data_IF_021480020022
#
_entry.id   IF_021480020022
#
_cell.length_a   1.000
_cell.length_b   1.000
_cell.length_c   1.000
_cell.angle_alpha   90.00
_cell.angle_beta   90.00
_cell.angle_gamma   90.00
#
_symmetry.space_group_name_H-M   'P 1'
#
loop_
_entity.id
_entity.type
_entity.pdbx_description
1 polymer ?
#
# COMPACT_ATOMS: atom_id res chain seq x y z
N UNK A 1 -6.13 -15.72 -37.61
CA UNK A 1 -7.03 -16.49 -36.90
C UNK A 1 -6.06 -17.12 -35.69
N UNK A 2 -5.66 -16.76 -34.36
CA UNK A 2 -6.46 -16.93 -33.75
C UNK A 2 -5.41 -16.32 -32.83
N UNK A 3 -6.16 -14.82 -31.93
CA UNK A 3 -5.47 -14.12 -30.91
C UNK A 3 -5.70 -15.24 -29.38
N UNK A 4 -4.41 -15.78 -28.74
CA UNK A 4 -4.56 -15.99 -27.36
C UNK A 4 -4.11 -14.32 -27.15
N UNK A 5 -4.28 -13.94 -25.84
CA UNK A 5 -3.86 -13.33 -24.96
C UNK A 5 -3.65 -14.20 -23.97
N UNK A 6 -2.51 -14.44 -23.50
CA UNK A 6 -1.53 -14.78 -22.53
C UNK A 6 -2.15 -14.09 -21.56
N UNK A 7 -2.98 -14.17 -20.38
CA UNK A 7 -3.25 -13.17 -19.48
C UNK A 7 -3.45 -14.41 -17.98
N UNK A 8 -2.49 -14.65 -17.34
CA UNK A 8 -2.12 -15.61 -16.31
C UNK A 8 -3.28 -15.93 -15.22
N UNK A 9 -4.20 -17.15 -15.22
CA UNK A 9 -5.39 -17.04 -14.53
C UNK A 9 -5.18 -17.27 -13.01
N UNK A 10 -5.51 -16.32 -12.02
CA UNK A 10 -4.76 -15.76 -10.54
C UNK A 10 -4.82 -14.49 -10.09
N UNK A 11 -5.18 -13.58 -10.94
CA UNK A 11 -5.38 -12.02 -10.79
C UNK A 11 -6.90 -11.72 -10.86
N UNK A 12 -7.78 -13.37 -10.45
CA UNK A 12 -9.07 -12.96 -10.22
C UNK A 12 -9.55 -14.13 -9.06
N UNK A 13 -8.78 -14.32 -7.88
CA UNK A 13 -9.49 -15.30 -6.82
C UNK A 13 -10.35 -14.38 -6.15
N UNK A 14 -11.15 -14.62 -5.46
CA UNK A 14 -11.85 -13.38 -4.36
C UNK A 14 -11.12 -12.35 -3.76
N UNK A 15 -11.12 -11.02 -3.82
CA UNK A 15 -9.96 -10.44 -3.31
C UNK A 15 -9.99 -10.64 -2.50
N UNK A 16 -9.47 -11.29 -1.22
CA UNK A 16 -9.39 -10.96 0.15
C UNK A 16 -9.32 -10.06 0.63
N UNK A 17 -10.41 -9.84 1.68
CA UNK A 17 -10.89 -8.67 2.51
C UNK A 17 -10.03 -7.72 2.80
N UNK A 18 -9.49 -6.38 2.94
CA UNK A 18 -8.49 -5.70 2.43
C UNK A 18 -8.26 -5.70 4.41
N UNK A 19 -8.77 -5.60 4.86
CA UNK A 19 -8.53 -5.49 6.60
C UNK A 19 -7.80 -6.94 6.72
N UNK A 20 -8.45 -8.59 6.56
CA UNK A 20 -7.86 -9.55 6.39
C UNK A 20 -6.72 -9.05 6.19
N UNK A 21 -6.29 -9.02 4.77
CA UNK A 21 -4.54 -8.51 3.86
C UNK A 21 -3.70 -7.96 4.90
N UNK A 22 -4.65 -6.69 5.65
CA UNK A 22 -3.21 -6.06 6.69
C UNK A 22 -3.20 -6.65 8.02
N UNK A 23 -4.25 -7.28 8.06
CA UNK A 23 -4.29 -7.66 9.76
C UNK A 23 -2.86 -9.32 9.49
N UNK A 24 -3.34 -10.05 8.68
CA UNK A 24 -2.09 -10.84 8.29
C UNK A 24 -1.06 -10.32 8.02
N UNK A 25 -0.81 -9.53 7.32
CA UNK A 25 0.60 -8.71 7.04
C UNK A 25 0.76 -8.25 8.32
N UNK A 26 0.63 -7.66 8.87
CA UNK A 26 0.62 -7.00 10.02
C UNK A 26 1.36 -8.66 11.35
N UNK A 27 0.56 -9.38 11.58
CA UNK A 27 0.74 -10.44 12.05
C UNK A 27 1.83 -11.74 11.55
N UNK A 28 1.64 -12.03 10.53
CA UNK A 28 2.77 -13.08 9.76
C UNK A 28 4.29 -12.03 9.61
N UNK A 29 4.39 -11.03 8.65
CA UNK A 29 5.27 -10.58 7.87
C UNK A 29 5.75 -9.27 8.41
N UNK A 30 5.08 -8.67 9.49
CA UNK A 30 5.37 -7.48 10.18
C UNK A 30 5.22 -6.12 9.28
N UNK A 31 4.58 -6.27 8.28
CA UNK A 31 3.87 -5.12 7.21
C UNK A 31 2.64 -4.27 7.63
N UNK A 32 2.75 -3.09 7.79
CA UNK A 32 1.66 -2.43 7.85
C UNK A 32 1.11 -1.21 6.45
N UNK A 33 0.09 -1.70 5.96
CA UNK A 33 -0.13 -0.65 5.08
C UNK A 33 -0.95 0.27 5.42
N UNK A 34 -0.74 1.42 5.99
CA UNK A 34 -1.91 2.58 6.73
C UNK A 34 -1.74 3.41 6.01
N UNK A 35 -2.92 3.99 5.90
CA UNK A 35 -3.05 5.63 5.35
C UNK A 35 -2.74 7.00 6.21
N UNK A 36 -1.52 7.78 5.90
CA UNK A 36 -1.52 8.73 6.43
C UNK A 36 -2.47 9.76 7.71
N UNK A 37 -3.75 9.37 6.96
CA UNK A 37 -4.92 10.10 6.66
C UNK A 37 -5.94 9.13 7.71
N UNK A 38 -5.47 8.29 7.86
CA UNK A 38 -6.15 7.49 9.03
C UNK A 38 -6.97 8.60 10.01
N UNK A 39 -8.06 7.97 10.12
CA UNK A 39 -8.73 8.95 11.21
C UNK A 39 -8.49 8.21 12.67
N UNK A 40 -8.71 6.84 12.78
CA UNK A 40 -7.82 6.17 14.13
C UNK A 40 -6.63 6.46 14.54
N UNK A 41 -5.68 6.71 13.83
CA UNK A 41 -4.38 8.01 14.11
C UNK A 41 -4.58 9.26 14.47
N UNK A 42 -4.09 9.41 15.64
CA UNK A 42 -3.43 10.58 16.32
C UNK A 42 -2.77 11.47 15.54
N UNK A 43 -3.06 12.73 15.86
CA UNK A 43 -1.92 14.15 15.07
C UNK A 43 -0.53 13.45 14.83
N UNK A 44 0.44 13.02 16.49
CA UNK A 44 1.35 12.60 16.59
C UNK A 44 1.74 11.48 15.76
N UNK A 45 0.75 10.29 15.72
CA UNK A 45 1.06 9.18 14.96
C UNK A 45 0.87 9.31 13.41
N UNK A 46 -0.19 9.95 13.01
CA UNK A 46 -0.07 10.53 11.39
C UNK A 46 1.14 10.91 10.97
N UNK A 47 2.11 12.25 11.81
CA UNK A 47 3.31 12.43 11.66
C UNK A 47 4.40 11.54 11.52
N UNK A 48 4.47 10.66 12.62
CA UNK A 48 5.48 9.81 12.65
C UNK A 48 5.57 8.85 11.14
N UNK A 49 3.86 8.46 10.97
CA UNK A 49 3.93 7.64 9.45
C UNK A 49 4.50 8.45 8.05
N UNK A 50 4.03 9.40 8.34
CA UNK A 50 4.44 10.31 7.63
C UNK A 50 6.10 10.72 7.22
N UNK A 51 6.62 11.06 8.77
CA UNK A 51 7.98 11.22 8.81
C UNK A 51 8.79 9.75 8.12
N UNK A 52 8.59 8.55 8.99
CA UNK A 52 9.06 7.24 8.60
C UNK A 52 8.70 7.00 6.66
N UNK A 53 7.50 7.37 6.36
CA UNK A 53 7.20 7.41 5.05
C UNK A 53 8.55 8.36 3.89
N UNK A 54 8.67 9.53 4.39
CA UNK A 54 9.69 10.07 3.75
C UNK A 54 11.34 9.83 4.04
N UNK A 55 11.30 9.65 5.13
CA UNK A 55 12.81 9.07 5.26
C UNK A 55 12.83 7.60 4.53
N UNK A 56 11.98 6.33 4.30
CA UNK A 56 12.60 5.49 3.64
C UNK A 56 12.39 5.93 1.95
N UNK A 57 11.39 6.44 1.27
CA UNK A 57 11.07 7.08 0.11
C UNK A 57 11.09 8.35 -0.21
N UNK A 58 11.37 8.75 0.49
CA UNK A 58 11.76 10.26 -0.22
C UNK A 58 10.21 11.34 -0.08
N UNK A 59 10.60 12.62 -0.13
CA UNK A 59 9.37 13.23 -0.14
C UNK A 59 8.21 13.25 -1.20
N UNK A 60 6.96 12.54 -0.46
CA UNK A 60 5.89 12.75 -1.56
C UNK A 60 5.88 13.48 -2.66
N UNK A 61 6.31 14.98 -2.41
CA UNK A 61 6.11 16.64 -3.31
C UNK A 61 7.16 16.19 -4.55
N UNK A 62 8.30 15.78 -4.21
CA UNK A 62 9.29 15.20 -5.28
C UNK A 62 9.01 13.75 -5.92
N UNK A 63 8.48 12.92 -5.80
CA UNK A 63 8.00 11.90 -6.03
C UNK A 63 6.53 11.90 -7.02
N UNK A 64 6.00 13.31 -7.03
CA UNK A 64 5.18 13.52 -8.44
C UNK A 64 5.72 14.31 -9.44
N UNK A 65 7.11 14.80 -9.11
CA UNK A 65 7.66 15.48 -10.50
C UNK A 65 8.54 14.27 -11.12
N UNK A 66 8.76 13.37 -10.66
CA UNK A 66 9.64 12.03 -11.63
C UNK A 66 8.45 11.44 -12.31
N UNK A 67 7.12 11.93 -12.58
CA UNK A 67 6.12 11.30 -13.13
C UNK A 67 5.89 11.88 -14.64
N UNK A 68 5.89 12.89 -14.55
CA UNK A 68 5.45 14.39 -15.86
C UNK A 68 6.62 14.14 -16.47
#
# INVERSE_FOLDING_TARGET
MTGMRFMPKGYGGERRDPDRVKRDGWRDQGVLAVSVDDERLSWPERELVRQLGEKLYGDRSQAKEQRR
#
